data_IF_829842574091
#
_entry.id   IF_829842574091
#
_cell.length_a   1.000
_cell.length_b   1.000
_cell.length_c   1.000
_cell.angle_alpha   90.00
_cell.angle_beta   90.00
_cell.angle_gamma   90.00
#
_symmetry.space_group_name_H-M   'P 1'
#
loop_
_entity.id
_entity.type
_entity.pdbx_description
1 polymer ?
#
# COMPACT_ATOMS: atom_id res chain seq x y z
N UNK A 1 -22.23 -23.30 38.07
CA UNK A 1 -20.70 -22.74 37.60
C UNK A 1 -20.53 -22.21 36.48
N UNK A 2 -20.28 -21.13 36.42
CA UNK A 2 -20.26 -20.01 35.36
C UNK A 2 -19.03 -20.81 34.66
N UNK A 3 -18.66 -20.28 32.81
CA UNK A 3 -18.04 -21.22 32.32
C UNK A 3 -17.74 -19.76 31.41
N UNK A 4 -16.27 -19.93 30.96
CA UNK A 4 -15.97 -19.00 29.87
C UNK A 4 -15.67 -19.23 28.61
N UNK A 5 -16.30 -19.41 27.38
CA UNK A 5 -16.10 -20.13 26.24
C UNK A 5 -15.22 -19.13 25.49
N UNK A 6 -14.26 -19.31 24.56
CA UNK A 6 -13.48 -19.32 23.74
C UNK A 6 -13.27 -19.79 22.63
N UNK A 7 -13.05 -19.32 21.57
CA UNK A 7 -12.92 -19.91 20.11
C UNK A 7 -11.44 -20.34 19.70
N UNK A 8 -11.38 -21.40 19.32
CA UNK A 8 -10.13 -21.70 18.13
C UNK A 8 -9.39 -20.85 17.62
N UNK A 9 -8.72 -19.63 17.95
CA UNK A 9 -8.74 -18.74 16.35
C UNK A 9 -7.28 -19.45 16.17
N UNK A 10 -6.83 -18.61 14.21
CA UNK A 10 -5.69 -19.64 14.36
C UNK A 10 -4.01 -19.63 14.88
N UNK A 11 -4.46 -18.57 16.20
CA UNK A 11 -3.10 -18.07 16.61
C UNK A 11 -3.44 -18.19 18.40
N UNK A 12 -4.36 -17.58 18.99
CA UNK A 12 -4.93 -17.14 19.88
C UNK A 12 -6.46 -17.62 20.51
N UNK A 13 -6.37 -18.49 21.44
CA UNK A 13 -8.21 -18.83 22.20
C UNK A 13 -9.04 -17.49 23.05
N UNK A 14 -9.55 -17.22 22.00
CA UNK A 14 -10.08 -15.60 22.51
C UNK A 14 -11.33 -15.83 23.09
N UNK A 15 -11.98 -15.15 24.11
CA UNK A 15 -13.35 -14.86 24.74
C UNK A 15 -13.96 -14.75 23.51
N UNK A 16 -15.03 -15.61 23.88
CA UNK A 16 -16.38 -15.51 22.85
C UNK A 16 -17.76 -15.24 23.66
N UNK A 17 -17.97 -15.98 24.39
CA UNK A 17 -18.79 -15.65 25.58
C UNK A 17 -18.59 -16.28 26.87
N UNK A 18 -19.61 -16.09 27.88
CA UNK A 18 -20.26 -17.04 29.19
C UNK A 18 -21.22 -17.88 28.79
N UNK A 19 -20.72 -19.03 29.56
CA UNK A 19 -21.88 -20.19 29.44
C UNK A 19 -22.26 -20.67 30.81
N UNK A 20 -23.42 -21.62 31.27
CA UNK A 20 -23.40 -22.20 32.41
C UNK A 20 -23.22 -23.46 31.89
N UNK A 21 -22.12 -23.82 33.17
CA UNK A 21 -21.85 -25.30 33.11
C UNK A 21 -22.82 -26.46 33.21
N UNK A 22 -23.20 -27.47 32.47
CA UNK A 22 -24.14 -28.23 32.83
C UNK A 22 -23.69 -29.27 33.52
N UNK A 23 -24.77 -29.68 34.37
CA UNK A 23 -24.43 -31.23 35.48
C UNK A 23 -24.33 -32.50 34.66
N UNK A 24 -23.38 -33.50 34.73
CA UNK A 24 -23.46 -34.64 34.19
C UNK A 24 -25.08 -35.40 35.35
N UNK A 25 -25.81 -35.90 34.62
CA UNK A 25 -26.84 -36.69 35.68
C UNK A 25 -26.52 -38.19 36.14
N UNK A 26 -25.38 -38.74 35.41
CA UNK A 26 -25.03 -39.50 35.24
C UNK A 26 -24.09 -39.97 37.03
N UNK A 27 -22.76 -38.97 36.73
CA UNK A 27 -21.50 -39.06 38.21
C UNK A 27 -21.95 -37.87 38.83
N UNK A 28 -22.94 -36.84 38.22
CA UNK A 28 -23.69 -35.37 39.46
C UNK A 28 -22.21 -34.77 39.04
N UNK A 29 -20.95 -34.65 38.35
CA UNK A 29 -19.78 -33.99 38.02
C UNK A 29 -20.35 -32.58 37.29
N UNK A 30 -19.79 -31.51 37.09
CA UNK A 30 -20.16 -30.19 36.57
C UNK A 30 -19.25 -31.30 35.16
N UNK A 31 -20.15 -30.79 33.69
CA UNK A 31 -19.50 -30.67 32.60
C UNK A 31 -18.76 -29.18 31.91
N UNK A 32 -17.39 -29.37 31.65
CA UNK A 32 -16.79 -28.51 31.27
C UNK A 32 -16.54 -28.59 29.49
N UNK A 33 -17.30 -28.25 28.64
CA UNK A 33 -17.08 -28.44 26.99
C UNK A 33 -15.55 -27.64 26.68
N UNK A 34 -15.39 -28.68 25.58
CA UNK A 34 -14.59 -28.26 24.71
C UNK A 34 -13.83 -26.87 24.49
N UNK A 35 -12.88 -26.12 25.17
CA UNK A 35 -13.05 -24.77 24.47
C UNK A 35 -13.62 -23.99 25.74
N UNK A 36 -13.75 -24.13 26.79
CA UNK A 36 -14.00 -23.35 27.98
C UNK A 36 -13.60 -23.73 29.21
N UNK A 37 -13.42 -22.74 30.23
CA UNK A 37 -12.27 -22.19 31.31
C UNK A 37 -13.64 -22.17 32.29
N UNK A 38 -13.11 -22.47 33.78
CA UNK A 38 -13.90 -21.88 35.02
C UNK A 38 -12.64 -20.84 35.52
N UNK A 39 -12.06 -20.36 35.05
CA UNK A 39 -10.90 -19.29 35.32
C UNK A 39 -11.51 -18.27 34.96
N UNK A 40 -12.04 -17.14 36.21
CA UNK A 40 -11.91 -15.95 36.18
C UNK A 40 -11.67 -15.29 34.90
N UNK A 41 -12.44 -14.45 34.21
CA UNK A 41 -12.23 -13.51 32.97
C UNK A 41 -11.39 -12.56 33.36
N UNK A 42 -10.36 -11.98 33.31
CA UNK A 42 -10.07 -10.79 33.50
C UNK A 42 -10.69 -9.76 32.87
N UNK A 43 -10.51 -8.34 33.50
CA UNK A 43 -11.41 -7.01 33.08
C UNK A 43 -11.25 -6.42 31.14
N UNK A 44 -12.53 -5.99 30.93
CA UNK A 44 -12.50 -5.78 29.41
C UNK A 44 -11.71 -4.72 29.44
N UNK A 45 -10.80 -4.58 28.63
CA UNK A 45 -9.76 -3.32 28.15
C UNK A 45 -10.21 -2.83 26.83
N UNK A 46 -10.36 -1.57 27.09
CA UNK A 46 -10.45 -1.05 25.29
C UNK A 46 -9.36 -1.00 24.47
N UNK A 47 -9.59 -1.42 22.95
CA UNK A 47 -8.35 -1.85 22.10
C UNK A 47 -7.52 -3.24 22.58
N UNK A 48 -8.20 -4.24 23.50
CA UNK A 48 -7.60 -5.21 23.54
C UNK A 48 -8.41 -6.70 23.62
N UNK A 49 -7.82 -7.59 23.08
CA UNK A 49 -8.87 -9.12 23.15
C UNK A 49 -8.31 -9.70 24.24
N UNK A 50 -8.88 -10.30 25.00
CA UNK A 50 -8.85 -11.30 26.14
C UNK A 50 -8.24 -12.73 25.67
N UNK A 51 -7.25 -13.38 25.45
CA UNK A 51 -7.15 -14.73 24.88
C UNK A 51 -6.93 -15.27 26.46
N UNK A 52 -6.85 -16.89 26.30
CA UNK A 52 -6.66 -18.47 26.86
C UNK A 52 -5.53 -18.70 26.42
N UNK A 53 -4.28 -19.19 27.64
CA UNK A 53 -3.53 -19.48 27.22
C UNK A 53 -2.76 -20.35 28.48
N UNK A 54 -1.90 -21.05 28.53
CA UNK A 54 -1.39 -21.29 29.66
C UNK A 54 -2.03 -21.57 30.84
N UNK A 55 -3.18 -21.64 31.05
CA UNK A 55 -4.04 -22.07 32.49
C UNK A 55 -4.71 -20.22 32.83
N UNK A 56 -4.26 -19.58 31.82
CA UNK A 56 -4.97 -17.73 32.34
C UNK A 56 -4.98 -17.31 31.27
N UNK A 57 -6.07 -16.25 31.56
CA UNK A 57 -6.13 -15.23 30.69
C UNK A 57 -5.25 -13.87 30.56
N UNK A 58 -5.12 -13.28 29.41
CA UNK A 58 -4.09 -12.68 29.04
C UNK A 58 -5.20 -11.72 28.12
N UNK A 59 -3.68 -10.81 27.83
CA UNK A 59 -4.52 -9.24 26.96
C UNK A 59 -3.70 -9.41 25.90
N UNK A 60 -3.84 -9.30 24.37
CA UNK A 60 -3.83 -8.99 23.22
C UNK A 60 -4.05 -7.75 22.48
N UNK A 61 -3.27 -7.08 22.07
CA UNK A 61 -4.03 -5.93 21.04
C UNK A 61 -4.51 -5.92 20.28
N UNK A 62 -5.92 -5.92 20.22
CA UNK A 62 -6.51 -5.40 18.75
C UNK A 62 -6.33 -4.71 18.17
N UNK A 63 -5.47 -4.55 16.83
CA UNK A 63 -5.13 -3.47 15.65
C UNK A 63 -6.04 -3.85 14.47
N UNK A 64 -6.91 -4.73 14.22
CA UNK A 64 -7.52 -5.74 13.54
C UNK A 64 -8.36 -4.83 12.92
N UNK A 65 -8.30 -4.33 11.64
CA UNK A 65 -8.99 -3.21 10.71
C UNK A 65 -8.21 -2.32 10.84
N UNK A 66 -7.29 -2.06 11.22
CA UNK A 66 -6.00 -0.98 11.33
C UNK A 66 -5.59 -0.80 10.42
N UNK A 67 -5.66 0.13 9.38
CA UNK A 67 -4.86 0.09 7.80
C UNK A 67 -3.55 1.47 7.71
N UNK A 68 -2.74 1.54 7.64
CA UNK A 68 -1.24 1.87 7.35
C UNK A 68 -0.37 1.85 6.29
N UNK A 69 0.35 2.62 5.77
CA UNK A 69 1.39 3.00 4.85
C UNK A 69 2.77 2.38 4.96
N UNK A 70 3.31 2.08 4.49
CA UNK A 70 4.97 1.89 4.50
C UNK A 70 5.69 3.02 3.78
N UNK A 71 7.48 3.49 4.03
CA UNK A 71 7.73 4.46 3.65
C UNK A 71 7.45 4.17 1.84
N UNK A 72 7.05 3.61 1.43
CA UNK A 72 7.02 3.65 -0.14
C UNK A 72 5.29 3.67 -0.60
N UNK A 73 4.73 4.22 0.21
CA UNK A 73 3.44 4.43 0.03
C UNK A 73 2.68 2.75 -0.10
N UNK A 74 3.36 1.61 -0.06
CA UNK A 74 2.01 0.61 -0.05
C UNK A 74 1.33 0.28 1.17
N UNK A 75 -0.15 0.52 1.19
CA UNK A 75 -0.93 0.24 2.14
C UNK A 75 -1.01 -1.46 2.71
N UNK A 76 -1.10 -1.45 4.19
CA UNK A 76 -0.93 -2.66 4.61
C UNK A 76 -2.40 -2.61 5.38
N UNK A 77 -2.99 -3.59 5.41
CA UNK A 77 -4.01 -3.99 6.80
C UNK A 77 -4.11 -4.69 7.29
N UNK A 78 -4.02 -4.48 9.38
CA UNK A 78 -3.83 -5.73 10.04
C UNK A 78 -5.03 -6.27 10.00
N UNK A 79 -5.12 -7.59 9.40
CA UNK A 79 -6.26 -8.57 9.47
C UNK A 79 -6.04 -9.70 10.57
N UNK A 80 -4.52 -9.75 11.87
CA UNK A 80 -4.32 -10.66 12.43
C UNK A 80 -4.43 -9.93 13.87
N UNK A 81 -4.99 -10.73 15.54
CA UNK A 81 -4.85 -10.41 16.24
C UNK A 81 -3.52 -10.34 16.94
N UNK A 82 -2.91 -9.16 17.60
CA UNK A 82 -1.64 -9.09 18.19
C UNK A 82 -0.72 -8.74 17.13
N UNK A 83 -1.02 -8.82 15.71
CA UNK A 83 -0.14 -8.22 14.90
C UNK A 83 -0.18 -6.27 15.53
N UNK A 84 1.47 -5.87 15.44
CA UNK A 84 0.85 -4.16 15.66
C UNK A 84 1.57 -3.64 14.35
N UNK A 85 1.19 -2.48 14.24
CA UNK A 85 1.80 -1.75 13.10
C UNK A 85 3.36 -1.67 13.60
N UNK A 86 3.79 -1.71 12.14
CA UNK A 86 5.78 -1.65 12.56
C UNK A 86 6.19 -0.22 13.12
N UNK A 87 7.31 -0.03 13.41
CA UNK A 87 7.60 1.18 14.32
C UNK A 87 7.28 2.72 12.92
N UNK A 88 7.86 2.54 11.53
CA UNK A 88 7.53 2.75 10.60
C UNK A 88 6.30 3.01 10.27
N UNK A 89 4.96 2.44 10.55
CA UNK A 89 3.93 3.05 9.43
C UNK A 89 3.42 4.39 10.06
N UNK A 90 3.10 4.34 8.77
CA UNK A 90 2.32 5.91 8.50
C UNK A 90 1.19 5.82 9.04
N UNK A 91 0.03 6.46 9.04
CA UNK A 91 -1.23 6.50 9.41
C UNK A 91 -1.82 7.30 8.07
N UNK A 92 -0.97 8.06 7.85
CA UNK A 92 -1.25 9.12 6.59
C UNK A 92 -0.64 8.83 5.18
N UNK A 93 -0.92 8.38 3.80
CA UNK A 93 -0.68 8.57 2.80
C UNK A 93 0.90 9.25 2.10
N UNK A 94 1.76 8.44 2.08
CA UNK A 94 3.37 9.02 1.98
C UNK A 94 3.61 9.97 1.10
N UNK A 95 3.82 11.01 1.23
CA UNK A 95 4.28 11.94 -0.52
C UNK A 95 5.43 11.31 -0.97
N UNK A 96 5.66 10.60 -1.48
CA UNK A 96 6.86 10.12 -2.43
C UNK A 96 6.94 10.78 -3.79
N UNK A 97 7.95 12.11 -3.12
CA UNK A 97 8.87 12.52 -4.67
C UNK A 97 9.26 11.90 -5.30
N UNK A 98 9.52 11.76 -6.12
CA UNK A 98 10.09 10.93 -7.24
C UNK A 98 11.58 11.49 -7.16
N UNK A 99 12.09 10.25 -7.12
CA UNK A 99 14.08 11.03 -7.28
C UNK A 99 14.32 11.96 -8.32
N UNK A 100 15.43 12.85 -8.61
CA UNK A 100 16.10 13.79 -9.56
C UNK A 100 16.23 12.95 -10.42
N UNK A 101 16.77 11.47 -10.03
CA UNK A 101 17.43 10.73 -11.27
C UNK A 101 15.81 9.44 -11.64
N UNK A 102 15.40 9.92 -10.67
CA UNK A 102 13.81 9.21 -11.53
C UNK A 102 13.19 10.26 -12.53
N UNK A 103 12.94 11.72 -12.22
CA UNK A 103 12.61 12.82 -13.33
C UNK A 103 13.77 12.53 -14.42
N UNK A 104 15.15 12.44 -14.50
CA UNK A 104 15.73 12.63 -15.41
C UNK A 104 15.56 11.30 -16.68
N UNK A 105 15.45 10.29 -15.87
CA UNK A 105 15.10 9.00 -16.71
C UNK A 105 13.58 9.46 -17.73
N UNK A 106 12.55 9.65 -16.99
CA UNK A 106 11.31 9.91 -17.14
C UNK A 106 11.39 11.04 -18.59
N UNK A 107 12.40 12.17 -18.19
CA UNK A 107 12.40 13.44 -19.11
C UNK A 107 12.96 12.84 -20.13
N UNK A 108 13.72 12.14 -20.03
CA UNK A 108 14.56 11.41 -21.28
C UNK A 108 14.26 10.28 -21.84
N UNK A 109 13.04 9.54 -21.36
CA UNK A 109 12.46 8.78 -22.18
C UNK A 109 11.24 9.71 -22.96
N UNK A 110 10.74 10.64 -22.53
CA UNK A 110 10.04 11.05 -22.74
C UNK A 110 10.46 12.14 -24.16
N UNK A 111 11.61 12.43 -23.63
CA UNK A 111 12.57 13.39 -25.20
C UNK A 111 12.56 12.66 -26.48
N UNK A 112 13.47 10.94 -26.03
CA UNK A 112 13.42 10.12 -27.20
C UNK A 112 12.32 10.00 -27.98
N UNK A 113 10.92 10.01 -27.26
CA UNK A 113 9.63 9.46 -27.75
C UNK A 113 9.43 10.61 -28.64
N UNK A 114 9.41 11.66 -28.24
CA UNK A 114 9.37 13.01 -29.27
C UNK A 114 10.49 13.36 -29.98
N UNK A 115 11.65 12.51 -30.27
CA UNK A 115 12.67 12.98 -30.91
C UNK A 115 12.31 12.28 -31.79
N UNK A 116 11.99 10.78 -31.93
CA UNK A 116 11.31 9.40 -32.75
C UNK A 116 10.06 9.96 -33.68
N UNK A 117 8.83 10.70 -32.48
CA UNK A 117 7.83 11.05 -33.81
C UNK A 117 7.97 12.21 -34.68
N UNK A 118 9.16 13.53 -33.93
CA UNK A 118 10.05 14.35 -35.06
C UNK A 118 10.31 13.96 -36.09
N UNK A 119 10.82 12.73 -35.85
CA UNK A 119 12.00 12.18 -36.79
C UNK A 119 10.94 11.69 -38.22
N UNK A 120 10.13 10.86 -37.56
CA UNK A 120 8.70 10.16 -38.61
C UNK A 120 7.96 11.24 -39.28
N UNK A 121 8.14 12.91 -38.70
CA UNK A 121 7.22 13.92 -39.42
C UNK A 121 7.52 14.31 -40.51
N UNK A 122 10.00 14.55 -40.29
CA UNK A 122 10.85 14.66 -40.75
C UNK A 122 10.35 13.64 -42.37
N UNK A 123 10.80 12.77 -42.15
CA UNK A 123 10.79 11.74 -43.63
C UNK A 123 9.12 12.29 -44.01
N UNK A 124 8.22 11.56 -43.10
CA UNK A 124 6.63 11.90 -44.21
C UNK A 124 6.85 13.35 -44.94
N UNK A 125 7.43 14.27 -44.37
CA UNK A 125 7.56 15.98 -45.02
C UNK A 125 8.23 15.56 -45.86
N UNK A 126 9.22 15.16 -46.09
CA UNK A 126 10.25 15.17 -46.70
C UNK A 126 9.91 13.96 -48.13
N UNK A 127 9.32 13.02 -48.22
CA UNK A 127 8.87 12.17 -49.63
C UNK A 127 7.39 13.09 -50.11
N UNK A 128 6.96 13.74 -49.14
CA UNK A 128 6.14 15.10 -49.53
C UNK A 128 6.92 16.22 -50.36
N UNK A 129 7.54 16.53 -50.59
CA UNK A 129 8.35 17.42 -50.56
C UNK A 129 7.98 19.15 -49.87
N UNK A 130 7.61 18.99 -49.02
CA UNK A 130 7.74 20.07 -48.07
C UNK A 130 8.73 20.42 -47.37
N UNK A 131 8.32 21.62 -46.69
CA UNK A 131 9.66 22.19 -45.96
C UNK A 131 9.88 21.52 -44.80
N UNK A 132 11.19 20.90 -44.32
CA UNK A 132 11.81 20.20 -43.18
C UNK A 132 12.39 20.85 -41.58
N UNK A 133 12.87 22.13 -42.41
CA UNK A 133 13.82 22.75 -41.55
C UNK A 133 13.71 23.04 -40.24
N UNK A 134 12.60 23.51 -39.89
CA UNK A 134 11.60 24.43 -38.42
C UNK A 134 11.47 22.94 -37.99
N UNK A 135 11.40 21.70 -38.62
CA UNK A 135 11.13 20.49 -37.59
C UNK A 135 12.37 19.71 -37.32
N UNK A 136 13.85 20.26 -38.51
CA UNK A 136 15.28 20.14 -37.47
C UNK A 136 15.60 20.37 -36.34
N UNK A 137 15.72 22.21 -36.77
CA UNK A 137 15.79 22.89 -35.24
C UNK A 137 15.12 22.41 -34.89
N UNK A 138 13.73 22.32 -34.41
CA UNK A 138 12.75 21.67 -33.32
C UNK A 138 13.63 20.39 -32.87
N UNK A 139 14.01 19.32 -33.69
CA UNK A 139 14.52 17.89 -32.97
C UNK A 139 16.15 18.13 -32.78
N UNK A 140 16.31 19.08 -32.95
CA UNK A 140 17.81 19.52 -32.32
C UNK A 140 17.65 20.52 -30.71
N UNK A 141 16.48 21.60 -30.50
CA UNK A 141 16.12 22.36 -29.19
C UNK A 141 16.19 20.57 -28.27
N UNK A 142 15.44 19.56 -28.92
CA UNK A 142 14.39 18.21 -27.81
C UNK A 142 15.80 17.68 -27.48
N UNK A 143 17.21 17.62 -28.06
CA UNK A 143 18.41 16.72 -28.12
C UNK A 143 19.08 17.66 -26.72
N UNK A 144 19.06 19.21 -26.95
CA UNK A 144 19.58 19.74 -26.12
C UNK A 144 19.18 19.93 -24.76
N UNK A 145 17.83 20.06 -24.36
CA UNK A 145 17.14 19.59 -23.24
C UNK A 145 17.77 19.17 -21.74
N UNK A 146 19.09 18.38 -22.12
CA UNK A 146 19.15 17.73 -20.57
C UNK A 146 20.09 18.76 -20.25
N UNK A 147 20.80 19.87 -21.04
CA UNK A 147 21.33 20.91 -20.91
C UNK A 147 20.80 22.53 -20.40
N UNK A 148 19.12 22.21 -20.52
CA UNK A 148 18.57 23.37 -20.15
C UNK A 148 18.76 23.61 -18.85
N UNK A 149 18.46 25.07 -18.30
CA UNK A 149 18.04 25.49 -17.11
C UNK A 149 17.50 24.74 -16.34
N UNK A 150 17.29 23.78 -15.29
CA UNK A 150 16.34 23.71 -14.47
C UNK A 150 15.60 21.99 -14.49
N UNK A 151 16.38 21.50 -15.67
CA UNK A 151 16.41 19.82 -15.79
C UNK A 151 16.94 19.15 -14.62
N UNK A 152 16.04 18.26 -13.95
CA UNK A 152 15.01 17.57 -14.90
C UNK A 152 13.86 18.31 -14.11
N UNK A 153 13.46 19.00 -13.19
CA UNK A 153 13.00 19.59 -12.31
C UNK A 153 11.93 20.61 -13.68
N UNK A 154 12.31 20.94 -14.08
CA UNK A 154 11.77 22.18 -14.89
C UNK A 154 12.36 22.09 -16.57
N UNK A 155 11.16 21.68 -17.26
CA UNK A 155 11.41 21.51 -18.70
C UNK A 155 10.75 22.19 -19.65
N UNK A 156 11.53 23.15 -20.63
CA UNK A 156 10.94 23.52 -21.45
C UNK A 156 10.52 22.91 -22.69
N UNK A 157 9.91 22.51 -23.11
CA UNK A 157 9.32 21.23 -24.23
C UNK A 157 9.83 22.64 -25.71
N UNK A 158 9.56 23.66 -25.58
CA UNK A 158 9.18 24.13 -26.83
C UNK A 158 7.88 24.05 -27.41
N UNK A 159 7.83 24.97 -28.56
CA UNK A 159 6.52 24.51 -29.59
C UNK A 159 6.62 23.91 -30.51
N UNK A 160 5.98 23.30 -30.64
CA UNK A 160 6.12 22.10 -32.32
C UNK A 160 5.96 23.58 -33.12
N UNK A 161 6.88 23.02 -34.44
CA UNK A 161 6.45 24.06 -35.67
C UNK A 161 5.36 24.02 -36.54
N UNK A 162 4.14 23.11 -36.28
CA UNK A 162 2.73 23.15 -36.54
C UNK A 162 2.15 22.08 -35.61
N UNK A 163 1.07 22.35 -35.33
CA UNK A 163 0.22 20.92 -34.54
C UNK A 163 0.66 19.81 -35.05
N UNK A 164 0.68 19.13 -34.41
CA UNK A 164 1.19 17.46 -34.78
C UNK A 164 -0.06 16.88 -35.11
N UNK A 165 -0.69 17.04 -36.69
CA UNK A 165 -1.81 16.28 -37.14
C UNK A 165 -1.26 14.80 -37.03
N UNK A 166 -1.25 13.65 -35.87
CA UNK A 166 -0.90 12.61 -36.08
C UNK A 166 -1.66 12.13 -34.60
N UNK A 167 -3.43 12.06 -35.10
CA UNK A 167 -4.32 11.39 -34.42
C UNK A 167 -4.10 9.92 -34.28
#
# INVERSE_FOLDING_TARGET
>A
MKLFAFKLGAEYQTFTREIEAKIDLVSGKYMIPAFATNIELIEQKEGFQRYFKEGDWHYIEDNIGTEYFDSNGNQTKINRLGEVPPTDALFERPIITPSNEELESSARASRNTLINKVSIEIERLTDNKKETENWRTYRQFLRDIPSQKGFPQSIDWGIAPAEYSGN
#
